data_IF_912964965177
#
_entry.id   IF_912964965177
#
_cell.length_a   1.000
_cell.length_b   1.000
_cell.length_c   1.000
_cell.angle_alpha   90.00
_cell.angle_beta   90.00
_cell.angle_gamma   90.00
#
_symmetry.space_group_name_H-M   'P 1'
#
loop_
_entity.id
_entity.type
_entity.pdbx_description
1 polymer ?
#
# COMPACT_ATOMS: atom_id res chain seq x y z
N UNK A 1 -54.23 -59.86 -28.48
CA UNK A 1 -54.24 -59.19 -27.19
C UNK A 1 -53.88 -57.60 -27.28
N UNK A 2 -54.95 -56.65 -27.65
CA UNK A 2 -54.94 -55.52 -27.68
C UNK A 2 -56.32 -54.72 -27.84
N UNK A 3 -56.66 -55.01 -26.16
CA UNK A 3 -58.28 -54.53 -26.36
C UNK A 3 -57.86 -53.77 -24.71
N UNK A 4 -57.11 -52.56 -24.21
CA UNK A 4 -57.56 -52.13 -23.07
C UNK A 4 -56.03 -51.68 -22.39
N UNK A 5 -55.07 -50.86 -23.57
CA UNK A 5 -54.11 -49.76 -23.12
C UNK A 5 -54.48 -48.44 -23.80
N UNK A 6 -55.65 -48.14 -24.51
CA UNK A 6 -56.15 -46.30 -24.87
C UNK A 6 -55.94 -45.80 -23.84
N UNK A 7 -56.34 -46.11 -22.74
CA UNK A 7 -56.31 -45.00 -21.85
C UNK A 7 -55.05 -44.96 -21.00
N UNK A 8 -53.99 -45.42 -21.36
CA UNK A 8 -52.43 -45.59 -20.41
C UNK A 8 -51.45 -45.03 -21.13
N UNK A 9 -51.45 -45.13 -22.65
CA UNK A 9 -51.41 -43.99 -24.29
C UNK A 9 -51.82 -42.82 -23.43
N UNK A 10 -52.97 -42.90 -23.28
CA UNK A 10 -53.36 -41.05 -23.11
C UNK A 10 -52.68 -40.28 -21.99
N UNK A 11 -53.03 -41.13 -20.78
CA UNK A 11 -52.37 -40.98 -19.61
C UNK A 11 -50.94 -40.61 -19.26
N UNK A 12 -50.18 -41.49 -20.02
CA UNK A 12 -48.50 -41.23 -20.06
C UNK A 12 -47.95 -39.84 -21.70
N UNK A 13 -49.14 -39.93 -22.44
CA UNK A 13 -48.95 -39.11 -23.33
C UNK A 13 -48.88 -37.60 -23.43
N UNK A 14 -50.62 -37.24 -22.32
CA UNK A 14 -50.87 -35.81 -22.24
C UNK A 14 -49.84 -34.78 -20.95
N UNK A 15 -49.06 -35.65 -20.20
CA UNK A 15 -47.50 -34.56 -19.91
C UNK A 15 -47.14 -34.28 -20.89
N UNK A 16 -46.36 -35.39 -21.76
CA UNK A 16 -45.45 -35.01 -22.97
C UNK A 16 -45.86 -33.59 -23.78
N UNK A 17 -47.18 -33.88 -24.21
CA UNK A 17 -47.95 -32.92 -24.81
C UNK A 17 -48.05 -31.57 -24.03
N UNK A 18 -48.34 -31.67 -23.05
CA UNK A 18 -48.49 -30.41 -21.98
C UNK A 18 -46.83 -29.65 -21.89
N UNK A 19 -45.87 -30.73 -21.98
CA UNK A 19 -44.24 -29.60 -21.62
C UNK A 19 -44.48 -29.26 -22.79
N UNK A 20 -44.46 -29.85 -24.18
CA UNK A 20 -44.05 -29.65 -25.29
C UNK A 20 -45.09 -28.43 -25.79
N UNK A 21 -46.65 -28.25 -25.21
CA UNK A 21 -47.61 -26.99 -25.30
C UNK A 21 -47.04 -26.02 -24.46
N UNK A 22 -46.27 -26.20 -23.49
CA UNK A 22 -45.70 -25.66 -22.96
C UNK A 22 -44.44 -24.73 -23.34
N UNK A 23 -43.65 -25.45 -24.23
CA UNK A 23 -42.32 -25.03 -24.63
C UNK A 23 -43.09 -24.41 -26.10
N UNK A 24 -44.07 -24.64 -26.88
CA UNK A 24 -44.55 -23.92 -27.85
C UNK A 24 -45.35 -22.71 -27.58
N UNK A 25 -45.83 -22.02 -26.10
CA UNK A 25 -46.34 -21.58 -25.71
C UNK A 25 -45.34 -20.06 -25.08
N UNK A 26 -44.26 -20.87 -24.68
CA UNK A 26 -43.52 -20.07 -24.11
C UNK A 26 -42.34 -19.45 -25.41
N UNK A 27 -42.68 -19.83 -26.43
CA UNK A 27 -42.54 -18.81 -27.88
C UNK A 27 -43.37 -18.23 -27.48
N UNK A 28 -43.14 -16.66 -27.16
CA UNK A 28 -43.69 -15.20 -26.69
C UNK A 28 -44.32 -15.37 -28.28
N UNK A 29 -45.19 -14.93 -28.82
CA UNK A 29 -45.54 -14.14 -29.84
C UNK A 29 -44.55 -12.76 -30.50
N UNK A 30 -42.98 -12.96 -30.58
CA UNK A 30 -42.32 -12.26 -30.75
C UNK A 30 -42.48 -11.69 -32.04
N UNK A 31 -43.26 -10.34 -31.66
CA UNK A 31 -43.17 -9.37 -33.07
C UNK A 31 -41.77 -9.49 -33.89
N UNK A 32 -41.86 -8.83 -35.22
CA UNK A 32 -40.37 -9.23 -35.90
C UNK A 32 -38.73 -8.80 -35.13
N UNK A 33 -39.30 -7.85 -34.41
CA UNK A 33 -38.37 -7.06 -33.31
C UNK A 33 -37.85 -8.13 -32.70
N UNK A 34 -38.60 -8.91 -31.73
CA UNK A 34 -38.56 -9.52 -30.81
C UNK A 34 -37.59 -10.90 -30.63
N UNK A 35 -38.26 -11.50 -32.47
CA UNK A 35 -37.52 -12.61 -33.08
C UNK A 35 -35.43 -12.15 -33.27
N UNK A 36 -36.13 -10.73 -34.00
CA UNK A 36 -34.46 -10.29 -34.21
C UNK A 36 -34.01 -10.04 -33.23
N UNK A 37 -34.23 -9.51 -32.41
CA UNK A 37 -33.64 -9.70 -30.93
C UNK A 37 -32.60 -11.28 -29.84
N UNK A 38 -34.00 -11.89 -30.16
CA UNK A 38 -33.51 -13.66 -29.63
C UNK A 38 -32.67 -14.13 -30.70
N UNK A 39 -32.36 -13.92 -32.06
CA UNK A 39 -31.79 -14.26 -33.22
C UNK A 39 -30.33 -13.90 -32.93
N UNK A 40 -30.17 -12.89 -32.50
CA UNK A 40 -29.08 -12.55 -32.28
C UNK A 40 -28.50 -12.17 -30.77
N UNK A 41 -28.98 -12.87 -30.16
CA UNK A 41 -28.79 -12.30 -28.44
C UNK A 41 -27.28 -12.61 -28.36
N UNK A 42 -26.40 -13.38 -28.43
CA UNK A 42 -25.32 -13.91 -28.36
C UNK A 42 -24.11 -12.40 -28.54
N UNK A 43 -24.79 -12.12 -29.93
CA UNK A 43 -23.52 -10.65 -30.86
C UNK A 43 -24.28 -9.66 -30.17
N UNK A 44 -25.28 -9.39 -29.67
CA UNK A 44 -26.35 -7.96 -28.92
C UNK A 44 -24.95 -8.09 -27.17
N UNK A 45 -25.38 -8.93 -26.93
CA UNK A 45 -24.95 -9.08 -25.25
C UNK A 45 -23.41 -8.97 -25.52
N UNK A 46 -22.68 -9.72 -26.31
CA UNK A 46 -21.38 -9.14 -26.65
C UNK A 46 -20.72 -7.60 -26.98
N UNK A 47 -21.39 -6.79 -27.21
CA UNK A 47 -21.33 -5.87 -28.34
C UNK A 47 -21.72 -4.89 -26.72
N UNK A 48 -22.87 -5.37 -26.07
CA UNK A 48 -23.44 -4.68 -24.80
C UNK A 48 -21.82 -4.97 -23.83
N UNK A 49 -21.61 -5.92 -23.77
CA UNK A 49 -20.17 -5.71 -22.63
C UNK A 49 -19.12 -5.24 -23.12
N UNK A 50 -18.64 -5.41 -24.33
CA UNK A 50 -17.29 -4.23 -24.82
C UNK A 50 -17.63 -2.92 -24.68
N UNK A 51 -18.74 -2.05 -25.27
CA UNK A 51 -19.08 -1.38 -25.24
C UNK A 51 -18.79 -0.43 -23.74
N UNK A 52 -19.03 -1.30 -22.82
CA UNK A 52 -19.52 -0.69 -21.38
C UNK A 52 -17.92 -1.42 -20.67
N UNK A 53 -17.08 -2.22 -20.98
CA UNK A 53 -15.51 -1.97 -20.93
C UNK A 53 -14.93 -1.08 -21.31
N UNK A 54 -14.89 -0.72 -22.27
CA UNK A 54 -14.52 0.79 -22.97
C UNK A 54 -14.84 2.21 -22.15
N UNK A 55 -16.02 2.14 -21.63
CA UNK A 55 -16.07 3.13 -20.90
C UNK A 55 -15.51 3.03 -19.56
N UNK A 56 -14.60 2.02 -19.37
CA UNK A 56 -14.18 2.05 -18.08
C UNK A 56 -15.07 0.89 -16.76
N UNK A 57 -16.05 0.72 -17.02
CA UNK A 57 -17.03 -0.03 -16.07
C UNK A 57 -16.80 -1.46 -16.87
N UNK A 58 -17.03 -2.03 -15.68
CA UNK A 58 -16.87 -3.69 -16.07
C UNK A 58 -18.59 -4.38 -15.51
N UNK A 59 -18.77 -5.34 -16.41
CA UNK A 59 -19.80 -6.28 -15.95
C UNK A 59 -19.50 -7.50 -16.59
N UNK A 60 -20.25 -8.42 -15.56
CA UNK A 60 -19.64 -9.44 -15.70
C UNK A 60 -20.96 -10.68 -16.70
N UNK A 61 -21.86 -10.04 -16.78
CA UNK A 61 -22.90 -10.78 -17.27
C UNK A 61 -24.21 -10.03 -18.15
N UNK A 62 -24.80 -10.24 -18.87
CA UNK A 62 -25.89 -8.83 -19.85
C UNK A 62 -27.32 -9.67 -19.81
N UNK A 63 -28.16 -9.88 -19.61
CA UNK A 63 -29.73 -10.61 -19.48
C UNK A 63 -30.17 -9.25 -20.28
N UNK A 64 -31.15 -10.07 -21.51
CA UNK A 64 -31.56 -9.36 -22.20
C UNK A 64 -33.14 -9.12 -21.59
N UNK A 65 -33.94 -7.88 -21.56
CA UNK A 65 -35.65 -7.95 -20.84
C UNK A 65 -36.15 -9.07 -22.30
N UNK A 66 -36.95 -9.96 -21.78
CA UNK A 66 -37.75 -10.61 -23.10
C UNK A 66 -39.03 -9.57 -22.73
N UNK A 67 -39.70 -10.07 -24.23
CA UNK A 67 -40.78 -8.68 -24.27
C UNK A 67 -40.58 -6.87 -24.58
N UNK A 68 -39.44 -6.10 -24.24
CA UNK A 68 -38.77 -5.12 -23.86
C UNK A 68 -38.55 -4.47 -25.25
N UNK A 69 -38.51 -5.44 -26.38
CA UNK A 69 -38.08 -5.26 -27.61
C UNK A 69 -39.35 -3.93 -28.44
N UNK A 70 -38.98 -3.12 -28.88
CA UNK A 70 -39.66 -1.70 -29.60
C UNK A 70 -39.46 -1.62 -30.87
N UNK A 71 -39.56 -1.41 -32.23
CA UNK A 71 -39.35 -0.89 -33.29
C UNK A 71 -39.77 0.23 -33.53
N UNK A 72 -39.11 1.04 -34.03
CA UNK A 72 -39.29 2.84 -34.39
C UNK A 72 -38.72 3.38 -35.41
N UNK A 73 -39.21 4.25 -36.21
CA UNK A 73 -38.19 5.01 -37.37
C UNK A 73 -38.11 6.22 -36.73
N UNK A 74 -36.91 7.03 -36.91
CA UNK A 74 -36.94 8.26 -36.89
C UNK A 74 -38.21 9.15 -37.21
N UNK A 75 -38.64 10.36 -36.75
CA UNK A 75 -39.78 11.39 -37.02
C UNK A 75 -39.12 12.21 -38.37
N UNK A 76 -38.61 11.41 -39.26
CA UNK A 76 -37.64 11.77 -40.47
C UNK A 76 -38.11 12.49 -41.87
N UNK A 77 -39.25 13.19 -41.12
CA UNK A 77 -39.58 14.40 -42.14
C UNK A 77 -39.46 14.71 -43.59
N UNK A 78 -38.64 15.73 -44.18
CA UNK A 78 -38.16 16.06 -45.16
C UNK A 78 -37.03 15.63 -45.52
N UNK A 79 -36.27 15.19 -44.37
CA UNK A 79 -34.48 14.46 -44.94
C UNK A 79 -34.76 12.76 -44.71
N UNK A 80 -36.08 12.18 -44.37
CA UNK A 80 -35.38 10.68 -44.17
C UNK A 80 -35.24 10.35 -42.61
N UNK A 81 -35.11 8.75 -42.80
CA UNK A 81 -34.24 8.98 -41.40
C UNK A 81 -34.70 7.01 -41.35
N UNK A 82 -34.05 6.70 -40.00
CA UNK A 82 -33.71 5.21 -39.84
C UNK A 82 -34.64 4.43 -39.43
N UNK A 83 -34.74 3.14 -38.96
CA UNK A 83 -34.95 2.42 -38.33
C UNK A 83 -34.22 1.60 -36.85
N UNK A 84 -34.95 1.67 -36.10
CA UNK A 84 -34.12 1.52 -34.68
C UNK A 84 -34.58 0.42 -33.76
N UNK A 85 -34.31 0.17 -32.97
CA UNK A 85 -34.61 -1.29 -32.35
C UNK A 85 -34.42 -0.81 -30.66
N UNK A 86 -35.40 -0.53 -29.99
CA UNK A 86 -34.82 -0.27 -28.32
C UNK A 86 -35.53 -1.20 -27.46
N UNK A 87 -34.60 -2.10 -26.61
CA UNK A 87 -34.79 -2.85 -25.80
C UNK A 87 -34.15 -2.56 -24.43
N UNK A 88 -34.51 -2.95 -23.38
CA UNK A 88 -33.66 -3.12 -21.78
C UNK A 88 -33.33 -4.23 -21.65
N UNK A 89 -31.42 -3.98 -21.02
CA UNK A 89 -31.05 -5.25 -20.59
C UNK A 89 -30.76 -4.93 -19.11
N UNK A 90 -30.08 -5.63 -18.45
CA UNK A 90 -30.17 -5.72 -17.17
C UNK A 90 -28.33 -6.41 -17.17
N UNK A 91 -27.44 -5.99 -16.18
CA UNK A 91 -26.21 -6.89 -16.04
C UNK A 91 -26.10 -7.08 -14.66
N UNK A 92 -24.91 -8.20 -14.23
CA UNK A 92 -24.88 -8.64 -13.23
C UNK A 92 -26.53 -9.75 -13.04
N UNK A 93 -26.83 -9.85 -13.28
CA UNK A 93 -28.27 -10.50 -12.55
C UNK A 93 -28.99 -9.70 -11.73
N UNK A 94 -28.66 -8.35 -12.21
CA UNK A 94 -29.47 -7.28 -11.11
C UNK A 94 -30.44 -6.26 -11.95
N UNK A 95 -31.37 -6.57 -11.46
CA UNK A 95 -32.60 -5.73 -12.34
C UNK A 95 -32.47 -4.17 -11.54
N UNK A 96 -31.73 -3.59 -10.79
CA UNK A 96 -31.50 -2.06 -10.66
C UNK A 96 -30.40 -1.97 -11.20
N UNK A 97 -29.54 -2.87 -11.98
CA UNK A 97 -28.29 -2.23 -12.69
C UNK A 97 -28.89 -1.98 -14.26
N UNK A 98 -30.09 -1.76 -14.81
CA UNK A 98 -30.30 -1.84 -15.89
C UNK A 98 -30.01 -0.48 -17.11
N UNK A 99 -30.04 -0.99 -18.39
CA UNK A 99 -30.01 -0.06 -19.19
C UNK A 99 -31.22 0.18 -20.29
N UNK A 100 -31.20 0.95 -20.89
CA UNK A 100 -31.78 0.66 -22.33
C UNK A 100 -30.90 0.90 -23.93
N UNK A 101 -31.32 0.66 -24.29
CA UNK A 101 -30.19 -0.13 -25.73
C UNK A 101 -30.89 -0.06 -26.42
N UNK A 102 -30.06 0.46 -27.67
CA UNK A 102 -30.53 0.91 -29.19
C UNK A 102 -29.75 0.23 -30.20
N UNK A 103 -30.23 -0.59 -31.40
CA UNK A 103 -29.83 -0.82 -32.07
C UNK A 103 -30.38 -0.04 -33.29
N UNK A 104 -29.10 0.73 -34.03
CA UNK A 104 -29.55 1.65 -35.41
C UNK A 104 -29.22 0.61 -36.49
N UNK A 105 -30.38 1.14 -37.42
CA UNK A 105 -30.24 0.08 -38.76
C UNK A 105 -30.06 1.14 -39.56
N UNK A 106 -28.77 1.45 -40.11
CA UNK A 106 -28.26 2.60 -41.53
C UNK A 106 -29.01 2.51 -42.51
N UNK A 107 -28.88 0.75 -43.18
CA UNK A 107 -29.78 0.33 -44.15
C UNK A 107 -31.25 0.40 -44.26
N UNK A 108 -31.98 0.10 -43.39
CA UNK A 108 -32.96 0.35 -43.57
C UNK A 108 -33.95 1.84 -43.08
N UNK A 109 -33.42 2.32 -43.92
CA UNK A 109 -33.76 3.74 -44.07
C UNK A 109 -35.28 4.14 -44.67
N UNK A 110 -35.96 5.02 -44.27
CA UNK A 110 -36.97 5.68 -45.14
C UNK A 110 -36.74 6.70 -45.62
N UNK A 111 -36.89 6.86 -47.28
CA UNK A 111 -37.08 8.02 -47.46
C UNK A 111 -37.82 9.73 -47.37
N UNK A 112 -37.32 10.70 -47.41
CA UNK A 112 -38.26 11.92 -47.14
C UNK A 112 -39.45 11.99 -47.70
N UNK A 113 -40.51 12.49 -47.26
CA UNK A 113 -41.64 12.60 -47.18
C UNK A 113 -42.40 11.06 -47.58
N UNK A 114 -41.99 10.24 -46.44
CA UNK A 114 -42.55 8.84 -46.40
C UNK A 114 -43.66 8.73 -45.91
N UNK A 115 -44.92 8.77 -46.24
CA UNK A 115 -46.26 8.56 -45.30
C UNK A 115 -46.36 7.05 -44.86
N UNK A 116 -46.20 6.06 -46.01
CA UNK A 116 -46.41 4.93 -45.12
C UNK A 116 -45.01 4.18 -45.07
N UNK A 117 -44.52 4.31 -43.69
CA UNK A 117 -43.53 3.33 -43.13
C UNK A 117 -42.88 2.05 -43.86
N UNK A 118 -42.11 1.52 -44.32
CA UNK A 118 -41.62 0.40 -44.93
C UNK A 118 -41.41 -0.49 -43.79
N UNK A 119 -41.99 -1.88 -44.29
CA UNK A 119 -41.84 -3.06 -43.34
C UNK A 119 -40.36 -3.70 -43.69
N UNK A 120 -39.35 -3.15 -42.28
CA UNK A 120 -38.25 -3.52 -42.42
C UNK A 120 -37.52 -4.67 -42.77
N UNK A 121 -38.49 -6.03 -41.85
CA UNK A 121 -38.38 -7.44 -42.14
C UNK A 121 -38.83 -8.18 -43.31
N UNK A 122 -39.47 -7.05 -44.41
CA UNK A 122 -39.58 -7.77 -45.93
C UNK A 122 -38.37 -7.94 -46.46
N UNK A 123 -37.36 -7.21 -46.22
CA UNK A 123 -36.08 -6.65 -46.59
C UNK A 123 -34.98 -7.87 -45.69
N UNK A 124 -35.06 -8.52 -45.59
CA UNK A 124 -33.62 -9.11 -44.30
C UNK A 124 -32.49 -8.50 -44.34
N UNK A 125 -31.84 -8.10 -45.98
CA UNK A 125 -30.71 -7.45 -46.18
C UNK A 125 -30.35 -6.19 -45.16
N UNK A 126 -31.52 -5.29 -45.17
CA UNK A 126 -31.41 -3.97 -44.72
C UNK A 126 -31.13 -4.36 -43.09
N UNK A 127 -31.20 -5.10 -42.78
CA UNK A 127 -31.30 -5.53 -41.26
C UNK A 127 -30.14 -6.55 -40.95
N UNK A 128 -29.14 -6.45 -41.72
CA UNK A 128 -27.53 -7.57 -41.37
C UNK A 128 -26.95 -6.35 -41.31
N UNK A 129 -26.53 -5.05 -41.26
CA UNK A 129 -25.50 -3.87 -40.55
C UNK A 129 -26.94 -3.29 -39.39
N UNK A 130 -26.01 -3.28 -38.32
CA UNK A 130 -26.42 -2.46 -37.28
C UNK A 130 -25.50 -1.76 -36.16
N UNK A 131 -25.97 -0.71 -35.61
CA UNK A 131 -24.81 -0.40 -34.85
C UNK A 131 -25.41 -0.48 -33.11
N UNK A 132 -24.94 -0.39 -32.22
CA UNK A 132 -25.14 -0.63 -30.85
C UNK A 132 -24.62 0.95 -30.24
N UNK A 133 -26.19 1.42 -29.14
CA UNK A 133 -25.81 2.55 -28.26
C UNK A 133 -26.39 2.18 -27.24
N UNK A 134 -25.65 2.52 -26.20
CA UNK A 134 -26.41 2.40 -24.76
C UNK A 134 -26.88 4.02 -24.36
N UNK A 135 -28.02 3.64 -24.44
CA UNK A 135 -28.90 5.22 -24.06
C UNK A 135 -28.79 6.10 -22.51
N UNK A 136 -29.56 5.00 -21.59
CA UNK A 136 -29.85 5.30 -20.23
C UNK A 136 -29.16 3.98 -19.49
N UNK A 137 -28.18 4.66 -18.43
CA UNK A 137 -27.96 3.46 -17.22
C UNK A 137 -28.85 3.76 -16.19
N UNK A 138 -29.47 3.16 -15.42
CA UNK A 138 -29.41 3.68 -13.98
C UNK A 138 -28.63 4.19 -13.01
N UNK A 139 -29.30 4.55 -12.16
CA UNK A 139 -28.31 5.17 -10.94
C UNK A 139 -28.13 4.64 -9.80
N UNK A 140 -27.76 3.18 -10.26
CA UNK A 140 -27.33 1.85 -8.99
C UNK A 140 -25.92 2.03 -8.99
N UNK A 141 -25.71 2.59 -7.27
CA UNK A 141 -23.88 2.62 -7.30
C UNK A 141 -22.93 1.74 -6.81
N UNK A 142 -23.61 0.85 -7.20
CA UNK A 142 -23.46 -0.74 -7.71
C UNK A 142 -22.42 -0.61 -8.88
N UNK A 143 -22.85 0.02 -10.06
CA UNK A 143 -22.06 0.29 -11.58
C UNK A 143 -20.46 0.42 -11.17
N UNK A 144 -19.85 0.67 -9.85
CA UNK A 144 -18.78 1.43 -9.70
C UNK A 144 -17.94 0.29 -9.19
N UNK A 145 -18.08 -0.91 -8.98
CA UNK A 145 -17.18 -1.88 -8.33
C UNK A 145 -15.63 -2.07 -8.43
N UNK A 146 -15.31 -1.60 -9.79
CA UNK A 146 -13.44 -1.46 -10.38
C UNK A 146 -13.27 -0.14 -9.23
N UNK A 147 -13.87 0.69 -8.77
CA UNK A 147 -13.38 1.59 -7.71
C UNK A 147 -13.81 1.51 -6.34
N UNK A 148 -14.48 0.63 -6.12
CA UNK A 148 -14.75 -0.25 -4.66
C UNK A 148 -13.36 -1.17 -4.31
N UNK A 149 -13.19 -2.25 -4.90
CA UNK A 149 -12.34 -2.80 -5.61
C UNK A 149 -10.34 -1.99 -5.38
N UNK A 150 -10.19 -1.01 -6.18
CA UNK A 150 -9.06 -0.47 -6.34
C UNK A 150 -9.03 0.35 -5.06
N UNK A 151 -10.11 0.89 -4.30
CA UNK A 151 -10.10 1.21 -2.77
C UNK A 151 -9.61 0.24 -1.99
N UNK A 152 -10.14 -0.51 -1.88
CA UNK A 152 -9.62 -1.77 -1.12
C UNK A 152 -8.13 -2.41 -1.13
N UNK A 153 -7.72 -2.10 -2.69
CA UNK A 153 -6.94 -2.50 -2.94
C UNK A 153 -4.95 -1.88 -2.07
N UNK A 154 -6.04 -0.30 -2.35
CA UNK A 154 -4.68 0.91 -1.54
C UNK A 154 -5.16 0.96 -0.19
N UNK A 155 -5.98 0.35 -0.24
CA UNK A 155 -6.16 -0.08 1.79
C UNK A 155 -5.09 -1.07 2.31
N UNK A 156 -5.22 -1.94 1.70
CA UNK A 156 -4.78 -3.29 2.08
C UNK A 156 -3.01 -2.87 1.57
N UNK A 157 -3.10 -2.45 0.55
CA UNK A 157 -1.43 -1.86 0.63
C UNK A 157 -0.41 -0.87 1.54
N UNK A 158 -1.72 0.02 2.11
CA UNK A 158 -1.12 0.77 2.95
C UNK A 158 -1.07 0.33 4.28
N UNK A 159 -2.28 -0.78 4.88
CA UNK A 159 -1.97 -1.55 6.13
C UNK A 159 -0.55 -2.29 6.20
N UNK A 160 -0.18 -3.17 5.13
CA UNK A 160 0.84 -3.46 4.66
C UNK A 160 2.08 -3.34 4.96
N UNK A 161 2.12 -1.79 4.25
CA UNK A 161 3.38 -1.04 4.39
C UNK A 161 3.57 -0.26 6.18
N UNK A 162 2.25 -0.42 6.85
CA UNK A 162 2.22 -0.01 8.23
C UNK A 162 2.86 -1.18 8.90
N UNK A 163 2.44 -2.42 8.33
CA UNK A 163 2.47 -3.35 9.44
C UNK A 163 4.03 -4.14 9.24
N UNK A 164 4.57 -3.94 7.67
CA UNK A 164 6.22 -4.22 7.50
C UNK A 164 7.03 -2.56 8.03
N UNK A 165 6.87 -1.88 8.28
CA UNK A 165 7.16 -0.50 8.78
C UNK A 165 7.27 -0.91 10.57
N UNK A 166 6.17 -1.23 10.83
CA UNK A 166 6.16 -1.07 12.59
C UNK A 166 6.83 -3.08 13.03
N UNK A 167 7.45 -3.64 12.15
CA UNK A 167 7.74 -5.10 12.07
C UNK A 167 9.21 -4.95 12.34
N UNK A 168 9.91 -3.57 11.13
CA UNK A 168 10.99 -3.49 10.92
C UNK A 168 11.60 -2.22 12.25
N UNK A 169 10.88 -1.66 12.32
CA UNK A 169 10.51 -0.71 14.13
C UNK A 169 11.03 -1.83 15.17
N UNK A 170 10.58 -2.44 15.63
CA UNK A 170 10.25 -3.71 16.53
C UNK A 170 11.82 -4.31 16.59
N UNK A 171 11.76 -4.97 15.13
CA UNK A 171 13.36 -5.71 15.21
C UNK A 171 14.64 -4.79 15.41
N UNK A 172 14.48 -3.74 14.86
CA UNK A 172 15.60 -2.34 15.21
C UNK A 172 15.92 -2.31 16.89
N UNK A 173 14.20 -2.27 17.26
CA UNK A 173 14.58 -1.57 18.97
C UNK A 173 15.18 -2.63 19.59
N UNK A 174 14.77 -4.27 19.14
CA UNK A 174 15.09 -5.71 19.52
C UNK A 174 16.86 -5.52 19.56
N UNK A 175 17.78 -5.10 18.22
CA UNK A 175 18.46 -5.45 18.15
C UNK A 175 19.65 -4.43 18.79
N UNK A 176 18.89 -2.79 19.02
CA UNK A 176 19.05 -2.26 19.96
C UNK A 176 19.67 -2.46 21.25
N UNK A 177 18.37 -2.95 21.97
CA UNK A 177 18.69 -3.38 23.15
C UNK A 177 19.72 -4.53 23.84
N UNK A 178 19.84 -5.55 22.59
CA UNK A 178 20.70 -6.49 22.73
C UNK A 178 22.27 -6.38 22.69
N UNK A 179 22.26 -5.12 21.62
CA UNK A 179 23.67 -4.37 21.40
C UNK A 179 23.94 -3.65 22.59
N UNK A 180 22.78 -2.59 23.31
CA UNK A 180 23.60 -1.99 24.55
C UNK A 180 24.08 -2.71 25.56
N UNK A 181 22.87 -4.30 26.07
CA UNK A 181 23.46 -5.29 26.96
C UNK A 181 24.86 -5.55 26.65
N UNK A 182 25.35 -5.64 25.93
CA UNK A 182 26.24 -6.58 25.69
C UNK A 182 27.70 -5.30 25.59
N UNK A 183 27.50 -4.21 25.17
CA UNK A 183 28.07 -3.03 25.26
C UNK A 183 28.33 -2.84 26.86
N UNK A 184 27.23 -2.68 27.75
CA UNK A 184 26.37 -2.60 29.29
C UNK A 184 27.64 -3.56 29.97
N UNK A 185 27.71 -4.51 29.28
CA UNK A 185 28.53 -5.87 29.75
C UNK A 185 30.40 -5.76 29.77
N UNK A 186 30.32 -5.19 28.78
CA UNK A 186 31.56 -5.20 28.39
C UNK A 186 32.56 -3.75 29.35
N UNK A 187 31.78 -2.83 28.96
CA UNK A 187 31.90 -1.64 30.09
C UNK A 187 32.25 -2.03 31.54
N UNK A 188 30.88 -2.82 32.29
CA UNK A 188 31.61 -3.48 33.51
C UNK A 188 32.63 -3.79 33.62
N UNK A 189 33.06 -5.32 32.69
CA UNK A 189 34.78 -5.62 32.69
C UNK A 189 35.93 -4.56 32.83
N UNK A 190 35.83 -3.82 31.96
CA UNK A 190 36.58 -2.90 31.75
C UNK A 190 36.46 -1.32 32.13
N UNK A 191 35.92 -1.07 32.96
CA UNK A 191 35.42 0.41 33.53
C UNK A 191 36.59 1.18 33.96
N UNK A 192 37.55 0.36 34.58
CA UNK A 192 38.66 0.94 34.95
C UNK A 192 39.42 1.76 34.01
N UNK A 193 39.65 0.93 33.30
CA UNK A 193 40.81 1.12 31.91
C UNK A 193 39.83 2.08 31.29
N UNK A 194 38.81 2.34 30.91
CA UNK A 194 38.18 3.30 30.47
C UNK A 194 38.00 4.83 30.93
N UNK A 195 37.79 4.93 32.88
CA UNK A 195 37.56 6.11 33.29
C UNK A 195 39.61 6.78 33.13
N UNK A 196 40.31 5.64 33.40
CA UNK A 196 41.86 5.71 33.11
C UNK A 196 42.20 6.71 31.81
N UNK A 197 41.70 6.10 30.46
CA UNK A 197 41.71 6.77 29.26
C UNK A 197 41.38 8.15 28.98
N UNK A 198 40.08 8.39 30.01
CA UNK A 198 39.21 9.41 29.76
C UNK A 198 40.13 10.47 30.38
N UNK A 199 40.51 10.29 31.78
CA UNK A 199 41.53 10.94 32.33
C UNK A 199 42.48 11.40 32.51
N UNK A 200 43.37 10.41 31.73
CA UNK A 200 45.03 10.85 31.35
C UNK A 200 44.58 11.77 30.08
N UNK A 201 43.50 11.42 28.88
CA UNK A 201 43.38 12.58 28.26
C UNK A 201 43.16 14.06 28.80
N UNK A 202 42.32 13.84 29.42
CA UNK A 202 41.47 15.28 29.92
C UNK A 202 42.37 15.87 31.43
N UNK A 203 42.97 15.55 31.68
CA UNK A 203 44.20 16.01 32.71
C UNK A 203 45.24 16.22 32.44
N UNK A 204 45.78 15.55 31.58
CA UNK A 204 47.10 16.07 30.91
C UNK A 204 47.26 17.05 29.99
N UNK A 205 46.19 17.70 29.38
CA UNK A 205 45.67 18.57 28.91
C UNK A 205 45.35 19.97 29.64
N UNK A 206 44.47 19.67 30.43
CA UNK A 206 44.36 20.44 32.10
C UNK A 206 44.50 20.04 32.82
N UNK A 207 45.53 20.05 33.57
CA UNK A 207 45.53 19.22 34.97
C UNK A 207 45.08 20.18 35.91
N UNK A 208 44.45 21.54 36.15
CA UNK A 208 43.50 22.06 37.01
C UNK A 208 42.09 21.53 37.05
N UNK A 209 41.95 20.48 36.08
CA UNK A 209 40.40 19.92 36.29
C UNK A 209 40.68 18.67 37.19
N UNK A 210 41.38 18.49 37.29
CA UNK A 210 41.79 17.04 38.01
C UNK A 210 41.05 17.81 39.98
N UNK A 211 41.75 19.27 40.07
CA UNK A 211 41.43 19.87 41.60
C UNK A 211 40.40 20.43 41.42
N UNK A 212 39.55 20.74 40.19
CA UNK A 212 38.62 21.35 39.91
C UNK A 212 37.07 19.86 39.94
N UNK A 213 37.61 18.85 39.78
CA UNK A 213 36.37 17.73 39.16
C UNK A 213 36.42 16.71 40.36
N UNK A 214 38.14 16.20 40.89
CA UNK A 214 38.16 15.04 41.16
C UNK A 214 38.44 13.78 39.99
N UNK A 215 38.64 12.70 40.39
CA UNK A 215 38.47 11.52 39.21
C UNK A 215 37.24 11.23 38.77
N UNK A 216 37.38 10.88 38.07
CA UNK A 216 36.05 10.10 37.15
C UNK A 216 35.77 9.25 38.24
N UNK A 217 34.25 9.02 38.92
CA UNK A 217 34.01 8.39 39.69
C UNK A 217 33.57 6.86 38.99
N UNK A 218 32.28 7.48 38.45
CA UNK A 218 31.76 6.20 37.15
C UNK A 218 31.33 6.74 35.45
N UNK A 219 31.48 5.96 34.72
CA UNK A 219 31.06 5.85 33.52
C UNK A 219 29.71 4.84 32.81
N UNK A 220 28.93 5.09 31.98
CA UNK A 220 28.08 4.44 31.76
C UNK A 220 27.37 4.33 30.34
N UNK A 221 26.98 3.53 29.60
CA UNK A 221 26.22 3.95 28.26
C UNK A 221 24.95 5.07 28.45
N UNK A 222 25.31 5.93 27.93
CA UNK A 222 24.38 7.00 27.82
C UNK A 222 23.05 6.21 27.39
N UNK A 223 21.63 6.23 28.67
CA UNK A 223 20.27 6.07 27.71
C UNK A 223 20.03 6.99 26.07
N UNK A 224 20.73 7.76 26.45
CA UNK A 224 20.31 8.64 24.71
C UNK A 224 21.15 8.17 23.54
N UNK A 225 21.13 7.24 23.08
CA UNK A 225 21.72 6.61 21.95
C UNK A 225 20.98 6.61 20.76
N UNK A 226 21.64 7.55 20.27
CA UNK A 226 20.95 8.23 19.02
C UNK A 226 20.67 7.17 17.87
N UNK A 227 21.53 6.30 17.89
CA UNK A 227 22.09 5.17 16.70
C UNK A 227 22.10 3.44 17.70
N UNK A 228 21.73 2.70 16.87
CA UNK A 228 22.47 1.57 17.11
C UNK A 228 23.69 1.40 17.34
N UNK A 229 24.77 0.86 18.59
CA UNK A 229 25.94 1.26 18.67
C UNK A 229 26.44 0.37 17.80
N UNK A 230 27.41 0.47 16.58
CA UNK A 230 28.11 -0.42 15.68
C UNK A 230 29.50 0.28 15.77
N UNK A 231 30.40 -0.48 14.36
CA UNK A 231 31.58 0.23 14.88
C UNK A 231 32.09 1.38 14.23
N UNK A 232 30.77 1.93 13.51
CA UNK A 232 31.43 3.25 12.40
C UNK A 232 30.43 4.29 13.09
N UNK A 233 29.69 3.83 14.15
CA UNK A 233 28.45 5.17 15.13
C UNK A 233 29.39 5.69 16.18
N UNK A 234 29.56 6.55 16.33
CA UNK A 234 30.20 7.65 17.86
C UNK A 234 29.35 6.72 18.81
N UNK A 235 29.54 6.38 19.65
CA UNK A 235 29.14 5.98 21.47
C UNK A 235 28.93 6.97 22.40
N UNK A 236 27.62 7.06 22.71
CA UNK A 236 27.80 8.69 24.21
C UNK A 236 27.80 7.17 25.15
N UNK A 237 28.82 8.29 26.32
CA UNK A 237 28.67 7.91 27.33
C UNK A 237 28.78 8.83 28.00
N UNK A 238 27.93 8.77 29.39
CA UNK A 238 27.68 9.73 30.68
C UNK A 238 28.63 9.48 31.52
N UNK A 239 29.54 10.50 31.97
CA UNK A 239 30.86 10.87 32.82
C UNK A 239 30.33 11.47 33.70
N UNK A 240 30.73 10.49 35.19
CA UNK A 240 30.18 11.56 36.49
C UNK A 240 31.61 11.76 37.13
N UNK A 241 31.98 12.69 38.08
CA UNK A 241 32.80 13.29 38.65
C UNK A 241 33.19 13.16 40.06
N UNK A 242 34.02 12.49 40.82
CA UNK A 242 34.13 12.63 42.55
C UNK A 242 33.37 13.92 42.70
N UNK A 243 33.63 14.80 42.71
CA UNK A 243 32.96 16.14 43.43
C UNK A 243 32.05 16.63 43.00
N UNK A 244 31.05 16.04 41.62
CA UNK A 244 30.00 16.35 41.07
C UNK A 244 29.24 15.24 40.78
N UNK A 245 29.11 14.15 41.64
CA UNK A 245 28.60 12.93 41.59
C UNK A 245 27.17 12.64 40.99
N UNK A 246 26.43 13.96 41.32
CA UNK A 246 25.15 14.19 40.36
C UNK A 246 24.84 14.57 39.37
N UNK A 247 26.19 15.24 38.75
CA UNK A 247 26.58 15.63 37.43
C UNK A 247 26.97 14.82 36.32
N UNK A 248 26.13 15.12 35.11
CA UNK A 248 26.66 14.59 34.37
C UNK A 248 27.59 14.77 32.95
N UNK A 249 28.43 14.43 32.96
CA UNK A 249 29.03 14.88 31.45
C UNK A 249 28.97 13.98 30.50
N UNK A 250 28.64 14.18 28.68
CA UNK A 250 28.85 12.90 28.07
C UNK A 250 30.27 13.45 26.74
N UNK A 251 30.19 11.97 26.81
CA UNK A 251 31.39 12.06 25.72
C UNK A 251 31.07 11.11 24.78
N UNK A 252 31.53 11.24 23.38
CA UNK A 252 31.41 10.47 22.29
C UNK A 252 32.71 9.76 22.13
N UNK A 253 32.78 8.34 21.85
CA UNK A 253 33.69 7.77 21.72
C UNK A 253 33.48 6.30 20.59
N UNK A 254 33.85 6.25 19.85
CA UNK A 254 34.30 4.74 18.48
C UNK A 254 35.01 3.64 19.57
N UNK A 255 34.14 2.84 18.89
CA UNK A 255 34.78 0.96 19.01
C UNK A 255 35.32 0.59 18.69
N UNK A 256 36.67 0.32 18.40
CA UNK A 256 37.15 -0.70 17.15
C UNK A 256 37.31 -2.17 17.90
N UNK A 257 36.56 -3.26 17.90
CA UNK A 257 37.18 -4.20 18.45
C UNK A 257 37.96 -4.79 17.43
N UNK A 258 38.95 -5.59 18.65
CA UNK A 258 39.92 -6.41 17.86
C UNK A 258 39.85 -8.19 17.95
N UNK A 259 39.87 -7.92 16.39
CA UNK A 259 39.25 -8.93 15.42
C UNK A 259 37.84 -9.01 14.51
N UNK A 260 37.92 -10.48 14.33
CA UNK A 260 36.31 -10.17 13.27
C UNK A 260 35.24 -10.32 14.16
N UNK A 261 35.20 -10.64 15.22
CA UNK A 261 33.90 -10.15 16.14
C UNK A 261 34.30 -9.24 16.90
N UNK A 262 32.61 -8.44 17.69
CA UNK A 262 32.52 -7.18 17.76
C UNK A 262 31.85 -7.44 19.18
N UNK A 263 32.32 -6.18 20.11
CA UNK A 263 31.86 -6.24 21.22
C UNK A 263 30.47 -5.73 21.19
N UNK A 264 29.56 -5.78 19.98
CA UNK A 264 28.28 -5.45 20.19
C UNK A 264 27.91 -6.87 20.11
N UNK A 265 28.62 -7.89 19.96
CA UNK A 265 28.04 -9.27 19.25
C UNK A 265 28.71 -10.02 20.62
N UNK A 266 29.71 -10.13 21.12
CA UNK A 266 30.55 -10.56 22.04
C UNK A 266 31.35 -9.63 22.70
N UNK A 267 30.97 -9.57 24.39
CA UNK A 267 31.29 -8.91 25.59
C UNK A 267 32.84 -8.86 25.55
N UNK A 268 33.25 -10.11 25.66
CA UNK A 268 34.41 -10.51 26.21
C UNK A 268 35.57 -10.37 25.04
N UNK A 269 35.23 -9.95 23.89
CA UNK A 269 36.69 -9.03 22.87
C UNK A 269 37.23 -7.92 23.39
N UNK A 270 38.35 -7.75 23.28
CA UNK A 270 39.25 -6.52 23.55
C UNK A 270 38.98 -5.27 22.26
N UNK A 271 38.89 -4.15 23.26
CA UNK A 271 38.80 -3.20 22.24
C UNK A 271 39.18 -2.05 22.22
N UNK A 272 39.37 -1.13 21.09
CA UNK A 272 39.91 -0.12 21.13
C UNK A 272 39.44 1.24 20.94
N UNK A 273 39.50 2.09 22.15
CA UNK A 273 38.86 3.27 21.94
C UNK A 273 39.47 4.53 21.38
N UNK A 274 38.63 5.29 20.17
CA UNK A 274 39.31 6.32 19.41
C UNK A 274 38.23 7.92 19.81
N UNK A 275 38.71 8.94 19.83
CA UNK A 275 37.69 9.88 19.72
C UNK A 275 37.10 10.56 17.94
N UNK A 276 36.47 11.01 17.87
CA UNK A 276 35.61 11.83 17.00
C UNK A 276 36.34 12.42 16.18
N UNK A 277 37.02 12.30 14.65
CA UNK A 277 38.00 12.97 13.60
C UNK A 277 39.51 13.41 14.55
N UNK A 278 39.87 12.78 16.03
CA UNK A 278 41.51 12.70 16.29
C UNK A 278 40.88 14.24 17.17
N UNK A 279 39.36 14.48 17.65
CA UNK A 279 38.95 15.49 18.76
C UNK A 279 38.50 14.89 20.18
N UNK A 280 39.00 14.79 21.37
CA UNK A 280 38.80 15.10 22.25
C UNK A 280 37.37 15.82 23.03
N UNK A 281 36.08 15.52 23.16
CA UNK A 281 35.11 16.26 23.35
C UNK A 281 34.37 15.93 24.54
N UNK A 282 34.35 16.76 25.54
CA UNK A 282 33.31 16.19 26.56
C UNK A 282 32.90 17.91 26.91
N UNK A 283 31.43 16.98 27.20
CA UNK A 283 30.25 18.41 26.85
C UNK A 283 29.34 18.12 28.11
N UNK A 284 28.55 19.44 28.74
CA UNK A 284 27.92 19.19 30.04
C UNK A 284 26.67 20.28 29.62
N UNK A 285 25.74 19.78 29.93
CA UNK A 285 24.70 20.67 29.65
C UNK A 285 25.12 22.30 30.93
N UNK A 286 23.92 23.54 30.26
CA UNK A 286 23.92 24.73 30.83
C UNK A 286 23.52 24.75 31.81
N UNK A 287 22.44 23.97 32.70
CA UNK A 287 22.25 24.07 33.82
C UNK A 287 23.10 23.25 35.03
N UNK A 288 24.23 22.79 34.69
CA UNK A 288 24.58 21.45 35.27
C UNK A 288 26.17 22.70 35.88
N UNK A 289 26.09 22.01 37.63
CA UNK A 289 27.55 23.03 37.89
C UNK A 289 28.64 22.60 37.03
N UNK A 290 28.83 21.68 36.03
CA UNK A 290 30.06 21.61 35.61
C UNK A 290 29.86 23.04 34.78
N UNK A 291 29.13 23.27 34.21
CA UNK A 291 29.06 24.29 32.95
C UNK A 291 30.17 25.21 33.34
N UNK A 292 30.04 26.37 34.22
CA UNK A 292 31.28 27.19 34.69
C UNK A 292 32.10 26.76 35.14
N UNK A 293 32.55 25.76 35.48
CA UNK A 293 34.08 25.02 35.07
C UNK A 293 34.37 24.33 34.31
N UNK A 294 34.07 23.82 33.04
CA UNK A 294 33.90 23.70 31.41
C UNK A 294 34.50 24.98 30.56
N UNK A 295 33.30 25.62 30.71
CA UNK A 295 33.48 27.05 30.43
C UNK A 295 34.87 27.65 30.43
N UNK A 296 35.29 27.77 31.81
CA UNK A 296 36.26 28.65 32.18
C UNK A 296 37.92 27.58 31.99
N UNK A 297 37.39 26.39 31.71
CA UNK A 297 38.83 25.45 31.72
C UNK A 297 39.42 26.42 30.50
N UNK A 298 40.97 25.81 30.27
CA UNK A 298 41.92 26.37 29.04
C UNK A 298 41.21 26.09 27.86
N UNK A 299 40.15 24.64 28.14
CA UNK A 299 39.78 24.11 26.29
C UNK A 299 38.21 24.42 26.24
N UNK A 300 38.33 25.65 27.11
CA UNK A 300 36.74 25.21 27.38
C UNK A 300 35.77 26.17 25.89
N UNK A 301 34.53 26.31 26.48
CA UNK A 301 33.91 26.96 25.61
C UNK A 301 32.26 27.56 25.99
N UNK A 302 32.10 28.64 25.55
CA UNK A 302 30.23 29.17 26.36
C UNK A 302 29.14 28.24 25.92
N UNK A 303 29.16 26.82 24.91
CA UNK A 303 28.52 25.75 24.89
C UNK A 303 28.91 24.86 26.24
N UNK A 304 29.58 25.08 27.26
CA UNK A 304 30.31 23.97 28.18
C UNK A 304 30.64 22.75 27.77
N UNK A 305 31.45 23.11 27.01
CA UNK A 305 32.17 21.59 26.03
C UNK A 305 33.53 22.04 26.15
N UNK A 306 34.42 21.00 26.90
CA UNK A 306 35.90 20.94 26.77
C UNK A 306 36.37 20.06 25.36
N UNK A 307 37.07 20.75 24.43
CA UNK A 307 37.70 19.92 23.43
C UNK A 307 39.06 20.61 23.02
N UNK A 308 39.70 19.82 21.91
CA UNK A 308 40.84 19.97 21.12
C UNK A 308 41.35 18.80 20.20
N UNK A 309 41.84 19.48 19.80
CA UNK A 309 42.35 18.21 18.74
C UNK A 309 43.72 17.40 18.87
N UNK A 310 43.93 16.08 18.93
CA UNK A 310 44.86 15.21 19.20
C UNK A 310 45.60 15.17 18.58
N UNK A 311 46.75 14.75 18.84
CA UNK A 311 47.93 14.84 17.33
C UNK A 311 47.89 13.57 16.78
N UNK A 312 48.29 14.25 15.39
CA UNK A 312 48.33 13.26 13.83
C UNK A 312 49.14 11.86 14.15
N UNK A 313 49.74 11.75 15.03
CA UNK A 313 51.15 10.64 15.41
C UNK A 313 50.22 9.98 15.96
N UNK A 314 49.90 8.79 15.44
CA UNK A 314 49.17 7.00 16.07
C UNK A 314 47.89 7.51 16.34
N UNK A 315 47.06 6.56 15.66
CA UNK A 315 45.99 6.24 16.06
C UNK A 315 45.62 6.60 17.62
N UNK A 316 44.79 7.39 18.11
CA UNK A 316 44.53 7.90 19.65
C UNK A 316 44.06 6.38 20.35
N UNK A 317 43.77 5.41 19.78
CA UNK A 317 43.35 3.94 20.15
C UNK A 317 44.19 3.78 21.34
N UNK A 318 43.23 3.79 22.63
CA UNK A 318 43.54 3.20 24.01
C UNK A 318 42.76 1.96 23.70
N UNK A 319 44.15 1.06 24.00
CA UNK A 319 43.78 -0.42 24.09
C UNK A 319 42.90 -0.74 25.51
N UNK A 320 41.87 -0.92 25.22
CA UNK A 320 40.87 -1.54 26.54
C UNK A 320 41.46 -3.30 26.44
N UNK A 321 42.05 -3.82 27.73
CA UNK A 321 42.59 -5.33 27.12
C UNK A 321 41.47 -5.92 27.52
#
# INVERSE_FOLDING_TARGET
>A
MLKSYKWIFLAVSVPFLIIILSYLFMRQPFGNTGKFIHDHEDSIKSEILADIDSQGQYIKSVTLLPGSARGSFDNGGDVGGNYHIYFTAYVNNNRKQSMKVELYFPDAGIPPFTFIKPNPYKSPETMKRWYLSVQEVSSDPSWDWKREQDKLNEIMNNLLNVAVSKGKDASWQVRKEIMIRFLNKWLQEHEENFKLAIQTNLYRNDPELEQKLGKIQSISVSEYQMYIPSRNSDIRFDVRFEKYPEEVATINVRLHSQGEQSVFEDPSVAATISFERERFAIKTNYDSKLFPIFNQSRFGNSNGEISYKLPKDYENQFLIP
#
